data_IF_787129565989
#
_entry.id   IF_787129565989
#
_cell.length_a   1.000
_cell.length_b   1.000
_cell.length_c   1.000
_cell.angle_alpha   90.00
_cell.angle_beta   90.00
_cell.angle_gamma   90.00
#
_symmetry.space_group_name_H-M   'P 1'
#
loop_
_entity.id
_entity.type
_entity.pdbx_description
1 polymer ?
#
# COMPACT_ATOMS: atom_id res chain seq x y z
N UNK A 1 -16.48 12.22 -12.27
CA UNK A 1 -15.21 12.16 -12.59
C UNK A 1 -14.96 13.22 -11.94
N UNK A 2 -15.05 13.31 -10.59
CA UNK A 2 -14.47 14.78 -9.68
C UNK A 2 -13.32 14.43 -9.29
N UNK A 3 -12.24 15.21 -9.65
CA UNK A 3 -10.99 15.54 -9.18
C UNK A 3 -10.75 16.54 -8.44
N UNK A 4 -11.07 15.80 -7.04
CA UNK A 4 -10.72 16.78 -5.94
C UNK A 4 -9.81 17.74 -5.95
N UNK A 5 -9.72 18.89 -5.94
CA UNK A 5 -9.29 19.99 -5.39
C UNK A 5 -6.84 19.34 -5.50
N UNK A 6 -6.70 20.45 -6.19
CA UNK A 6 -5.10 20.77 -6.44
C UNK A 6 -5.07 22.20 -5.50
N UNK A 7 -4.89 21.97 -4.16
CA UNK A 7 -4.13 22.80 -3.33
C UNK A 7 -4.39 22.71 -1.98
N UNK A 8 -3.16 22.08 -1.37
CA UNK A 8 -2.76 22.13 -0.04
C UNK A 8 -2.35 20.72 0.06
N UNK A 9 -1.72 19.59 -0.67
CA UNK A 9 -1.06 18.08 0.27
C UNK A 9 -0.42 17.09 -0.58
N UNK A 10 -0.03 16.66 0.00
CA UNK A 10 0.35 15.27 -1.10
C UNK A 10 -0.84 14.68 -1.71
N UNK A 11 -0.67 13.97 -3.05
CA UNK A 11 -1.72 13.90 -3.28
C UNK A 11 -1.64 11.91 -2.94
N UNK A 12 -2.75 11.96 -1.76
CA UNK A 12 -2.33 10.76 -1.15
C UNK A 12 -2.61 9.39 -1.66
N UNK A 13 -3.38 9.79 -3.10
CA UNK A 13 -3.82 8.46 -3.88
C UNK A 13 -2.59 7.99 -4.67
N UNK A 14 -1.61 9.16 -5.34
CA UNK A 14 -0.37 9.06 -5.96
C UNK A 14 0.78 8.23 -4.72
N UNK A 15 0.38 8.76 -3.63
CA UNK A 15 1.04 8.17 -2.64
C UNK A 15 1.45 6.53 -2.48
N UNK A 16 -0.35 6.21 -1.97
CA UNK A 16 -0.67 5.03 -2.07
C UNK A 16 0.00 4.17 -2.85
N UNK A 17 -0.02 4.52 -4.46
CA UNK A 17 0.05 3.61 -5.39
C UNK A 17 1.28 3.75 -5.49
N UNK A 18 2.27 4.61 -5.41
CA UNK A 18 3.62 3.80 -5.24
C UNK A 18 4.49 3.12 -4.00
N UNK A 19 3.34 3.55 -2.83
CA UNK A 19 3.93 2.64 -1.80
C UNK A 19 3.64 1.06 -2.06
N UNK A 20 2.83 0.74 -2.58
CA UNK A 20 2.16 -0.27 -3.71
C UNK A 20 3.18 -0.95 -4.41
N UNK A 21 3.08 -0.34 -5.36
CA UNK A 21 4.85 -0.38 -6.02
C UNK A 21 6.13 -1.13 -5.62
N UNK A 22 6.61 -0.44 -4.44
CA UNK A 22 7.05 -0.58 -3.82
C UNK A 22 7.77 -1.09 -2.70
N UNK A 23 6.58 -1.88 -2.23
CA UNK A 23 6.22 -3.08 -0.82
C UNK A 23 6.39 -3.97 -2.05
N UNK A 24 5.12 -4.29 -3.49
CA UNK A 24 5.41 -5.34 -4.57
C UNK A 24 6.72 -5.55 -4.95
N UNK A 25 8.08 -4.98 -5.70
CA UNK A 25 9.18 -4.92 -5.85
C UNK A 25 10.24 -5.43 -4.71
N UNK A 26 9.65 -5.07 -3.31
CA UNK A 26 10.97 -5.28 -2.03
C UNK A 26 10.20 -6.67 -1.72
N UNK A 27 9.31 -7.52 -1.86
CA UNK A 27 8.68 -8.56 -1.18
C UNK A 27 8.59 -9.52 -2.53
N UNK A 28 9.35 -9.09 -3.85
CA UNK A 28 9.37 -10.14 -5.12
C UNK A 28 10.06 -11.67 -4.82
N UNK A 29 9.44 -12.28 -5.24
CA UNK A 29 9.81 -13.63 -5.24
C UNK A 29 9.53 -14.30 -3.86
N UNK A 30 9.74 -13.14 -2.98
CA UNK A 30 9.21 -13.73 -0.97
C UNK A 30 7.97 -14.45 -0.77
N UNK A 31 8.05 -15.46 0.13
CA UNK A 31 6.93 -16.52 0.54
C UNK A 31 6.91 -17.03 1.50
N UNK A 32 5.37 -16.61 2.01
CA UNK A 32 5.42 -17.01 3.69
C UNK A 32 5.47 -18.58 3.47
N UNK A 33 5.14 -19.22 4.74
CA UNK A 33 5.30 -20.80 5.60
C UNK A 33 4.34 -21.89 4.36
N UNK A 34 3.18 -20.95 3.96
CA UNK A 34 2.14 -21.96 3.25
C UNK A 34 2.29 -21.71 1.85
N UNK A 35 3.94 -21.01 1.55
CA UNK A 35 4.41 -20.91 0.09
C UNK A 35 3.44 -19.76 -0.58
N UNK A 36 2.88 -19.31 -0.03
CA UNK A 36 1.79 -17.80 -0.73
C UNK A 36 2.86 -17.01 -0.92
N UNK A 37 2.12 -15.99 -2.22
CA UNK A 37 3.17 -14.65 -1.77
C UNK A 37 3.30 -13.35 -0.80
N UNK A 38 4.37 -13.32 -0.41
CA UNK A 38 4.30 -13.03 0.91
C UNK A 38 3.79 -11.25 0.71
N UNK A 39 3.67 -10.61 -0.14
CA UNK A 39 3.59 -9.20 -0.35
C UNK A 39 1.81 -9.43 -0.08
N UNK A 40 1.03 -10.41 -0.16
CA UNK A 40 -0.39 -10.51 0.32
C UNK A 40 -1.13 -9.82 1.64
N UNK A 41 0.14 -10.26 2.73
CA UNK A 41 0.31 -10.07 4.28
C UNK A 41 -0.20 -8.15 4.21
N UNK A 42 0.95 -7.26 3.79
CA UNK A 42 0.38 -5.87 4.16
C UNK A 42 -0.38 -5.38 2.95
N UNK A 43 -0.74 -6.18 1.77
CA UNK A 43 -1.88 -6.01 1.41
C UNK A 43 -3.64 -6.73 2.03
N UNK A 44 -3.17 -7.36 2.52
CA UNK A 44 -4.53 -7.75 3.42
C UNK A 44 -4.35 -6.86 4.71
N UNK A 45 -3.80 -6.42 5.33
CA UNK A 45 -3.46 -5.34 6.37
C UNK A 45 -4.07 -4.04 5.83
N UNK A 46 -3.53 -3.36 4.68
CA UNK A 46 -4.11 -2.81 4.13
C UNK A 46 -5.11 -2.23 3.65
N UNK A 47 -6.09 -3.43 3.20
CA UNK A 47 -7.39 -3.65 3.06
C UNK A 47 -8.70 -3.19 4.52
N UNK A 48 -8.14 -3.67 5.64
CA UNK A 48 -8.83 -3.45 6.57
C UNK A 48 -9.00 -2.24 7.39
N UNK A 49 -7.73 -1.20 6.94
CA UNK A 49 -7.70 0.20 7.32
C UNK A 49 -9.14 1.24 6.79
N UNK A 50 -9.44 1.64 7.44
CA UNK A 50 -9.94 3.26 6.57
C UNK A 50 -8.68 4.46 6.88
N UNK A 51 -8.57 5.11 5.85
CA UNK A 51 -7.71 6.61 5.92
C UNK A 51 -6.37 6.04 5.37
N UNK A 52 -5.79 7.20 3.96
CA UNK A 52 -5.18 6.71 3.32
C UNK A 52 -3.73 6.79 4.06
N UNK A 53 -3.40 8.17 5.08
CA UNK A 53 -2.17 7.30 6.25
C UNK A 53 -1.98 5.94 6.62
N UNK A 54 -3.11 5.69 7.34
CA UNK A 54 -2.87 4.33 7.98
C UNK A 54 -2.64 2.97 6.91
N UNK A 55 -3.29 3.19 5.83
CA UNK A 55 -3.02 2.34 4.29
C UNK A 55 -1.72 2.29 3.76
N UNK A 56 -1.19 3.70 4.09
CA UNK A 56 0.50 3.56 3.77
C UNK A 56 0.91 3.37 4.32
N UNK A 57 0.94 3.39 5.97
CA UNK A 57 1.76 2.46 7.09
C UNK A 57 1.65 1.47 7.00
N UNK A 58 0.55 0.94 6.67
CA UNK A 58 0.29 -0.69 6.54
C UNK A 58 1.27 -1.59 5.41
N UNK A 59 1.22 -0.59 4.33
CA UNK A 59 1.64 -1.29 2.57
C UNK A 59 3.04 -1.14 2.87
N UNK A 60 3.73 -0.41 4.01
CA UNK A 60 5.19 0.18 3.99
C UNK A 60 5.77 -0.44 5.54
N UNK A 61 4.95 -0.73 6.34
CA UNK A 61 5.03 -1.29 7.58
C UNK A 61 6.35 -2.85 8.04
N UNK A 62 7.03 -3.24 6.88
CA UNK A 62 7.51 -4.40 6.67
C UNK A 62 8.87 -3.89 6.10
#
# INVERSE_FOLDING_TARGET
>A
MNFADTSSGPDWATLLEKAILLATQAHQGQRQKDGSPYILHPLHLMAQLDGTDAQLVAVLHD
#
